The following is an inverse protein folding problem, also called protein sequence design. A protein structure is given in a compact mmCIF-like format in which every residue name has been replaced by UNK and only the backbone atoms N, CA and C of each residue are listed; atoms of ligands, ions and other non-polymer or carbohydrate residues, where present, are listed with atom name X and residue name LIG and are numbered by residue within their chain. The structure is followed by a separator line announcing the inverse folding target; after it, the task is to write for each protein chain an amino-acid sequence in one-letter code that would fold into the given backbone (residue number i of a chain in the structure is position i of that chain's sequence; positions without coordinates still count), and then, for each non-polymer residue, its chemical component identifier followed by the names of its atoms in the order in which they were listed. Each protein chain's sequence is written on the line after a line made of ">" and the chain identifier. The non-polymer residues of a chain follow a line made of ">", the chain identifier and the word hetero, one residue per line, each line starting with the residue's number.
data_IF_285323896223
#
_entry.id   IF_285323896223
#
_cell.length_a   1.000
_cell.length_b   1.000
_cell.length_c   1.000
_cell.angle_alpha   90.00
_cell.angle_beta   90.00
_cell.angle_gamma   90.00
#
_symmetry.space_group_name_H-M   'P 1'
#
loop_
_entity.id
_entity.type
_entity.pdbx_description
1 polymer ?
#
# COMPACT_ATOMS: atom_id res chain seq x y z
N UNK A 1 5.75 -10.66 -8.60
CA UNK A 1 5.44 -9.58 -8.17
C UNK A 1 5.10 -8.37 -7.53
N UNK A 2 4.96 -7.18 -7.28
CA UNK A 2 4.66 -6.49 -6.04
C UNK A 2 3.37 -5.62 -6.52
N UNK A 3 2.00 -5.34 -5.58
CA UNK A 3 1.73 -4.22 -5.75
C UNK A 3 1.66 -2.90 -4.96
N UNK A 4 1.42 -1.87 -5.66
CA UNK A 4 1.36 -0.78 -4.64
C UNK A 4 0.19 -0.48 -4.55
N UNK A 5 -0.15 -0.45 -3.25
CA UNK A 5 -1.98 -0.36 -2.95
C UNK A 5 -1.67 1.36 -2.25
N UNK A 6 -3.08 2.00 -2.13
CA UNK A 6 -2.93 3.03 -1.06
C UNK A 6 -4.42 3.73 -1.29
N UNK A 7 -4.38 4.84 0.10
CA UNK A 7 -5.96 5.20 0.18
C UNK A 7 -5.05 6.55 1.00
N UNK A 8 -6.71 7.76 1.19
CA UNK A 8 -6.15 8.71 1.45
C UNK A 8 -7.09 8.41 2.88
N UNK A 9 -6.74 8.68 3.91
CA UNK A 9 -7.01 8.53 5.18
C UNK A 9 -7.96 10.02 5.71
N UNK A 10 -8.20 11.41 5.25
CA UNK A 10 -8.98 12.26 5.52
C UNK A 10 -11.01 11.97 5.01
N UNK A 11 -10.66 10.65 4.56
CA UNK A 11 -12.14 10.68 3.87
C UNK A 11 -12.90 9.83 5.48
N UNK A 12 -13.88 10.93 5.82
CA UNK A 12 -15.24 10.56 6.93
C UNK A 12 -15.92 9.94 6.00
N UNK A 13 -15.66 8.30 5.63
CA UNK A 13 -16.61 7.85 4.98
C UNK A 13 -15.93 6.37 4.13
N UNK A 14 -16.45 5.71 3.25
CA UNK A 14 -16.07 4.77 1.95
C UNK A 14 -14.55 5.38 1.96
N UNK A 15 -13.71 4.72 2.21
CA UNK A 15 -12.84 4.81 1.70
C UNK A 15 -11.79 4.26 0.54
N UNK A 16 -11.59 4.80 -1.07
CA UNK A 16 -11.12 4.29 -1.89
C UNK A 16 -10.19 3.65 -2.07
N UNK A 17 -10.21 2.35 -1.94
CA UNK A 17 -8.53 1.74 -2.16
C UNK A 17 -8.03 2.23 -3.65
N UNK A 18 -6.73 2.59 -3.96
CA UNK A 18 -6.49 2.64 -5.52
C UNK A 18 -5.19 1.43 -5.56
N UNK A 19 -5.19 0.95 -6.57
CA UNK A 19 -4.10 0.32 -6.70
C UNK A 19 -3.29 1.33 -7.85
N UNK A 20 -1.84 1.33 -7.27
CA UNK A 20 -0.92 2.73 -8.12
C UNK A 20 0.42 1.94 -9.30
N UNK A 21 0.30 0.12 -9.20
CA UNK A 21 0.78 -0.10 -9.99
C UNK A 21 1.50 -1.73 -9.38
N UNK A 22 1.38 -2.65 -10.89
CA UNK A 22 2.44 -3.57 -10.21
C UNK A 22 3.61 -3.54 -11.21
N UNK A 23 4.68 -4.38 -9.90
CA UNK A 23 5.82 -4.20 -10.62
C UNK A 23 6.77 -5.57 -9.94
N UNK A 24 7.96 -6.16 -11.03
CA UNK A 24 8.48 -6.89 -10.69
C UNK A 24 9.40 -6.96 -9.81
N UNK A 25 9.80 -5.90 -9.43
CA UNK A 25 10.75 -5.77 -8.52
C UNK A 25 10.58 -5.17 -7.41
N UNK A 26 11.13 -5.42 -5.82
CA UNK A 26 10.52 -4.99 -4.51
C UNK A 26 10.54 -3.15 -4.48
N UNK A 27 12.12 -3.31 -5.36
CA UNK A 27 13.20 -1.65 -5.17
C UNK A 27 11.66 -0.67 -5.57
N UNK A 28 11.06 -1.27 -7.11
CA UNK A 28 10.24 -0.36 -7.88
C UNK A 28 9.05 -0.04 -7.00
N UNK A 29 8.80 -1.07 -6.88
CA UNK A 29 7.54 -0.84 -5.99
C UNK A 29 7.76 0.39 -4.80
N UNK A 30 8.57 0.09 -3.89
CA UNK A 30 9.38 0.80 -3.27
C UNK A 30 9.59 2.30 -3.87
N UNK A 31 9.80 2.62 -4.63
CA UNK A 31 10.23 4.02 -5.17
C UNK A 31 8.61 4.69 -6.13
N UNK A 32 8.09 3.64 -6.04
CA UNK A 32 6.52 4.09 -6.58
C UNK A 32 5.69 4.45 -5.34
N UNK A 33 6.28 3.85 -4.07
CA UNK A 33 5.23 4.08 -3.29
C UNK A 33 5.78 4.77 -2.27
N UNK A 34 7.07 5.39 -2.51
CA UNK A 34 7.78 6.94 -1.86
C UNK A 34 7.10 8.34 -2.80
N UNK A 35 6.82 7.96 -3.72
CA UNK A 35 6.19 8.67 -4.93
C UNK A 35 4.89 9.38 -4.26
N UNK A 36 4.34 8.27 -4.57
CA UNK A 36 2.66 8.43 -4.13
C UNK A 36 2.90 9.00 -2.65
N UNK A 37 3.74 8.50 -1.77
CA UNK A 37 3.82 8.91 -0.27
C UNK A 37 4.32 10.96 0.01
N UNK A 38 4.48 11.25 -1.68
CA UNK A 38 5.27 12.86 -1.42
C UNK A 38 6.49 12.68 -1.25
N UNK A 39 7.79 11.61 -0.76
CA UNK A 39 9.09 11.48 -0.97
C UNK A 39 9.45 11.33 0.80
N UNK A 40 8.29 10.80 1.47
CA UNK A 40 8.52 10.10 2.81
C UNK A 40 7.69 9.76 3.45
N UNK A 41 8.46 8.58 3.96
CA UNK A 41 7.33 7.71 4.58
C UNK A 41 7.44 7.17 5.85
N UNK A 42 7.03 7.18 7.17
CA UNK A 42 6.69 6.59 7.96
C UNK A 42 5.74 5.25 8.23
N UNK A 43 6.28 4.74 8.97
CA UNK A 43 5.55 3.52 9.42
C UNK A 43 3.91 4.24 10.14
N UNK A 44 2.40 3.32 9.78
CA UNK A 44 1.68 3.93 9.91
C UNK A 44 1.11 4.00 11.90
N UNK A 45 1.40 2.49 12.19
CA UNK A 45 1.60 1.30 12.58
C UNK A 45 2.78 0.75 13.34
N UNK A 46 3.07 0.49 15.03
CA UNK A 46 4.30 -0.36 15.18
C UNK A 46 3.87 -1.79 14.76
N UNK A 47 4.62 -2.43 13.95
CA UNK A 47 3.93 -3.67 13.11
C UNK A 47 3.45 -4.04 12.80
N UNK A 48 3.27 -3.01 11.35
CA UNK A 48 2.35 -3.28 10.01
C UNK A 48 2.92 -2.97 8.90
N UNK A 49 2.06 -3.61 7.93
CA UNK A 49 3.05 -3.55 6.39
C UNK A 49 3.13 -2.23 5.77
N UNK A 50 2.03 -1.21 6.43
CA UNK A 50 1.85 0.32 5.80
C UNK A 50 2.77 1.17 6.14
N UNK A 51 2.98 1.85 5.41
CA UNK A 51 3.25 3.63 5.64
C UNK A 51 1.70 4.74 5.49
N UNK A 52 2.86 5.20 6.47
CA UNK A 52 1.69 7.10 5.81
C UNK A 52 2.82 7.46 5.62
N UNK A 53 2.47 8.62 3.74
CA UNK A 53 3.21 9.61 3.56
C UNK A 53 2.60 10.81 3.53
N UNK A 54 3.12 11.92 2.83
CA UNK A 54 2.28 13.05 2.83
C UNK A 54 0.99 13.26 2.64
N UNK A 55 0.28 14.28 3.15
CA UNK A 55 -1.49 14.23 2.66
C UNK A 55 -2.77 13.40 3.24
N UNK A 56 -2.03 12.63 4.05
CA UNK A 56 -2.61 11.50 4.82
C UNK A 56 -3.06 10.66 4.44
N UNK A 57 -2.29 9.88 3.02
CA UNK A 57 -2.23 9.25 2.05
C UNK A 57 -1.36 7.61 2.93
N UNK A 58 -2.07 7.02 3.00
CA UNK A 58 -1.53 5.40 3.01
C UNK A 58 -1.36 4.54 2.20
N UNK A 59 0.29 3.98 2.51
CA UNK A 59 0.48 2.98 1.04
C UNK A 59 0.90 1.79 1.93
N UNK A 60 0.78 0.44 1.17
CA UNK A 60 1.44 -0.80 1.60
C UNK A 60 2.07 -1.45 0.19
N UNK A 61 2.96 -2.38 -0.34
CA UNK A 61 3.01 -3.28 -1.19
C UNK A 61 2.84 -4.79 -0.62
N UNK A 62 2.15 -5.33 -1.65
CA UNK A 62 1.98 -6.38 -1.98
C UNK A 62 2.36 -7.49 -2.72
N UNK A 63 3.18 -8.77 -1.61
CA UNK A 63 3.76 -9.62 -3.09
C UNK A 63 3.02 -10.44 -3.33
N UNK A 64 2.83 -10.52 -5.01
CA UNK A 64 1.86 -11.49 -6.08
C UNK A 64 2.05 -12.68 -6.11
N UNK A 65 2.08 -13.96 -6.43
CA UNK A 65 2.72 -14.98 -6.40
C UNK A 65 2.78 -14.99 -7.48
N UNK A 66 3.32 -15.45 -8.86
CA UNK A 66 2.55 -15.44 -10.08
C UNK A 66 1.73 -16.00 -10.50
N UNK A 67 0.51 -15.93 -11.14
CA UNK A 67 -0.78 -16.62 -11.56
C UNK A 67 -1.47 -16.53 -10.48
N UNK A 68 -1.68 -15.53 -9.01
CA UNK A 68 -2.45 -15.44 -8.33
C UNK A 68 -3.27 -14.07 -8.59
N UNK A 69 -2.84 -13.19 -9.51
CA UNK A 69 -3.75 -12.41 -9.87
C UNK A 69 -5.60 -11.87 -9.33
N UNK A 70 -6.28 -13.03 -10.21
CA UNK A 70 -7.88 -13.05 -9.69
C UNK A 70 -8.37 -13.96 -8.24
N UNK A 71 -6.86 -13.82 -7.15
CA UNK A 71 -7.09 -13.95 -6.30
C UNK A 71 -6.89 -12.99 -4.92
N UNK A 72 -6.72 -11.90 -5.35
CA UNK A 72 -6.22 -10.61 -4.65
C UNK A 72 -7.12 -9.79 -3.99
N UNK A 73 -7.24 -10.34 -2.49
CA UNK A 73 -8.39 -9.33 -1.63
C UNK A 73 -7.03 -7.97 -1.84
N UNK A 74 -8.04 -6.72 -1.68
CA UNK A 74 -7.45 -5.54 -1.61
C UNK A 74 -8.51 -5.12 -0.70
N UNK A 75 -8.24 -4.81 0.67
CA UNK A 75 -8.47 -3.80 1.44
C UNK A 75 -8.19 -3.22 2.08
N UNK A 76 -8.32 -2.15 3.16
CA UNK A 76 -7.72 -1.46 4.36
C UNK A 76 -6.66 -2.17 4.74
N UNK A 77 -5.43 -1.79 4.98
CA UNK A 77 -4.30 -2.46 5.32
C UNK A 77 -4.54 -3.50 6.43
N UNK A 78 -3.99 -4.96 6.71
CA UNK A 78 -4.18 -5.97 7.97
C UNK A 78 -4.27 -5.32 9.10
N UNK A 79 -5.52 -5.28 10.06
CA UNK A 79 -5.42 -5.09 11.30
C UNK A 79 -4.53 -6.39 11.75
N UNK A 80 -3.65 -5.84 13.05
CA UNK A 80 -2.61 -6.78 13.77
C UNK A 80 -3.40 -8.42 13.50
N UNK A 81 -3.02 -9.48 13.22
CA UNK A 81 -2.74 -10.69 13.57
C UNK A 81 -2.35 -10.99 14.94
N UNK A 82 -2.93 -11.40 15.68
CA UNK A 82 -3.32 -11.36 17.22
C UNK A 82 -1.93 -12.67 17.50
#
# INVERSE_FOLDING_TARGET
>A
MFMVVSYKSDTFGPVKVLIDGIYETMEEAKKRQLEICGGRTGPTYSDNNSVQGRHSVISWIKNIPTGDLDKLDIYMPDPKSK
#
